data_IF_706537716018
#
_entry.id   IF_706537716018
#
_cell.length_a   1.000
_cell.length_b   1.000
_cell.length_c   1.000
_cell.angle_alpha   90.00
_cell.angle_beta   90.00
_cell.angle_gamma   90.00
#
_symmetry.space_group_name_H-M   'P 1'
#
loop_
_entity.id
_entity.type
_entity.pdbx_description
1 polymer ?
#
# COMPACT_ATOMS: atom_id res chain seq x y z
N UNK A 1 1.28 -0.46 11.75
CA UNK A 1 1.84 -0.40 10.75
C UNK A 1 2.20 0.31 9.46
N UNK A 2 3.15 0.93 9.32
CA UNK A 2 3.03 1.66 7.85
C UNK A 2 4.11 0.60 7.01
N UNK A 3 3.39 0.76 5.92
CA UNK A 3 4.74 -0.42 4.64
C UNK A 3 4.54 0.61 3.32
N UNK A 4 5.83 0.68 2.91
CA UNK A 4 5.70 1.35 1.70
C UNK A 4 5.41 0.86 0.50
N UNK A 5 4.44 1.69 -0.39
CA UNK A 5 3.86 0.78 -1.98
C UNK A 5 5.26 0.37 -2.62
N UNK A 6 6.35 1.62 -2.76
CA UNK A 6 7.70 1.27 -3.45
C UNK A 6 8.26 -0.11 -3.71
N UNK A 7 7.72 -0.61 -2.72
CA UNK A 7 8.33 -1.94 -2.48
C UNK A 7 7.38 -2.85 -3.32
N UNK A 8 6.39 -2.61 -3.81
CA UNK A 8 5.37 -3.82 -4.46
C UNK A 8 5.29 -2.96 -6.15
N UNK A 9 5.13 -1.78 -6.57
CA UNK A 9 5.02 -0.91 -7.36
C UNK A 9 5.74 -1.46 -8.46
N UNK A 10 5.05 -1.26 -9.84
CA UNK A 10 6.28 -2.04 -11.15
C UNK A 10 6.99 -1.08 -11.57
N UNK A 11 8.43 -1.00 -11.82
CA UNK A 11 9.13 -0.19 -12.37
C UNK A 11 9.55 0.94 -11.25
N UNK A 12 9.29 0.65 -9.81
CA UNK A 12 10.18 1.31 -8.78
C UNK A 12 11.43 0.52 -9.03
N UNK A 13 12.23 1.04 -8.80
CA UNK A 13 14.04 0.41 -8.12
C UNK A 13 13.81 0.20 -6.85
N UNK A 14 13.07 0.09 -6.19
CA UNK A 14 12.93 -0.33 -4.96
C UNK A 14 11.72 -1.70 -4.88
N UNK A 15 11.01 -2.15 -5.70
CA UNK A 15 10.33 -3.14 -6.05
C UNK A 15 11.11 -4.57 -5.42
N UNK A 16 10.97 -5.14 -4.55
CA UNK A 16 11.63 -5.59 -3.67
C UNK A 16 11.11 -7.21 -3.70
N UNK A 17 9.83 -6.92 -3.20
CA UNK A 17 8.39 -8.00 -2.87
C UNK A 17 7.38 -8.54 -3.53
N UNK A 18 6.98 -9.47 -3.89
CA UNK A 18 6.34 -9.89 -4.44
C UNK A 18 4.30 -9.48 -3.57
N UNK A 19 3.20 -9.48 -4.57
CA UNK A 19 1.84 -9.76 -3.53
C UNK A 19 1.62 -10.55 -2.95
N UNK A 20 1.94 -11.76 -2.49
CA UNK A 20 2.00 -12.65 -1.23
C UNK A 20 2.31 -12.22 -0.14
N UNK A 21 3.65 -11.28 -0.68
CA UNK A 21 4.13 -10.76 0.83
C UNK A 21 3.38 -9.66 1.47
N UNK A 22 2.84 -8.72 0.75
CA UNK A 22 2.08 -7.78 0.39
C UNK A 22 0.57 -8.30 1.64
N UNK A 23 0.62 -8.87 0.97
CA UNK A 23 -0.90 -10.14 2.05
C UNK A 23 -0.32 -10.48 3.86
N UNK A 24 1.22 -11.10 3.86
CA UNK A 24 1.39 -11.23 4.93
C UNK A 24 1.48 -10.42 6.04
N UNK A 25 2.07 -9.13 5.22
CA UNK A 25 2.03 -8.03 6.21
C UNK A 25 0.94 -7.39 6.51
N UNK A 26 0.17 -7.66 5.39
CA UNK A 26 -1.38 -7.06 6.27
C UNK A 26 -1.91 -7.97 6.74
N UNK A 27 -1.94 -9.45 7.18
CA UNK A 27 -2.32 -10.31 8.17
C UNK A 27 -1.43 -10.00 9.20
N UNK A 28 -0.49 -9.49 9.31
CA UNK A 28 0.14 -9.58 10.61
C UNK A 28 -0.11 -8.31 11.21
N UNK A 29 -0.16 -7.17 10.78
CA UNK A 29 -0.60 -6.15 10.90
C UNK A 29 -2.13 -6.03 10.95
N UNK A 30 -3.05 -6.63 10.33
CA UNK A 30 -4.20 -6.50 10.51
C UNK A 30 -4.79 -5.40 9.48
N UNK A 31 -6.17 -4.94 8.75
CA UNK A 31 -6.30 -4.33 7.60
C UNK A 31 -6.69 -3.16 8.88
N UNK A 32 -6.82 -2.58 10.04
CA UNK A 32 -7.04 -1.76 10.67
C UNK A 32 -5.98 -1.23 11.63
N UNK A 33 -4.67 -1.81 11.33
CA UNK A 33 -3.54 -0.94 11.79
C UNK A 33 -2.54 -0.92 10.62
N UNK A 34 -2.64 -1.44 9.76
CA UNK A 34 -2.35 -1.25 8.13
C UNK A 34 -2.41 0.11 7.55
N UNK A 35 -1.13 0.84 7.41
CA UNK A 35 -1.15 2.11 6.91
C UNK A 35 -0.11 1.65 5.44
N UNK A 36 -0.62 1.84 4.09
CA UNK A 36 0.31 2.10 2.94
C UNK A 36 0.51 3.12 2.25
N UNK A 37 1.97 3.71 2.61
CA UNK A 37 1.96 4.79 2.45
C UNK A 37 3.13 4.76 1.18
N UNK A 38 3.21 6.08 0.30
CA UNK A 38 3.21 5.32 -1.37
C UNK A 38 5.35 5.33 -1.14
N UNK A 39 5.72 6.58 -0.49
CA UNK A 39 7.62 6.69 -1.17
C UNK A 39 7.50 6.60 -2.91
N UNK A 40 6.76 7.40 -3.55
CA UNK A 40 6.52 7.72 -4.82
C UNK A 40 6.83 9.19 -5.41
N UNK A 41 7.27 8.95 -6.48
CA UNK A 41 7.22 10.70 -7.15
C UNK A 41 8.78 10.98 -7.22
N UNK A 42 9.30 10.01 -6.42
CA UNK A 42 11.07 10.93 -6.63
C UNK A 42 11.95 9.81 -7.84
N UNK A 43 13.15 10.31 -7.99
CA UNK A 43 13.37 9.54 -9.08
C UNK A 43 14.27 8.17 -8.77
N UNK A 44 13.56 7.92 -9.96
CA UNK A 44 13.76 5.89 -10.05
C UNK A 44 12.75 5.18 -9.39
N UNK A 45 11.58 6.31 -9.13
CA UNK A 45 10.37 5.50 -8.63
C UNK A 45 9.11 5.81 -9.63
N UNK A 46 8.06 5.65 -9.74
CA UNK A 46 7.09 5.61 -10.81
C UNK A 46 5.84 7.29 -10.16
N UNK A 47 5.31 7.34 -11.06
CA UNK A 47 4.00 8.80 -10.59
C UNK A 47 3.91 8.38 -9.29
N UNK A 48 3.16 9.09 -7.98
CA UNK A 48 2.34 8.77 -7.07
C UNK A 48 0.92 8.41 -7.73
N UNK A 49 0.26 8.49 -8.73
CA UNK A 49 -0.98 8.30 -9.40
C UNK A 49 -0.89 6.82 -9.70
N UNK A 50 0.02 6.29 -10.47
CA UNK A 50 0.24 5.36 -11.10
C UNK A 50 0.41 4.28 -10.27
N UNK A 51 1.78 4.44 -8.88
CA UNK A 51 1.75 3.84 -8.07
C UNK A 51 0.72 3.06 -6.98
N UNK A 52 -0.40 4.06 -6.66
CA UNK A 52 -1.38 3.83 -6.52
C UNK A 52 -2.36 3.37 -6.90
N UNK A 53 -2.90 3.56 -8.13
CA UNK A 53 -3.10 2.58 -9.07
C UNK A 53 -2.90 1.08 -8.95
N UNK A 54 -1.54 1.06 -8.58
CA UNK A 54 -0.84 -0.41 -8.61
C UNK A 54 -1.27 -1.12 -7.95
N UNK A 55 -1.18 -0.21 -6.74
CA UNK A 55 -1.06 -1.43 -4.91
C UNK A 55 -2.52 -1.83 -5.12
N UNK A 56 -3.55 -0.49 -5.15
CA UNK A 56 -4.98 -0.55 -4.76
C UNK A 56 -5.56 -1.78 -5.63
N UNK A 57 -4.53 -2.13 -7.15
CA UNK A 57 -5.30 -3.37 -7.95
C UNK A 57 -4.66 -4.58 -7.32
N UNK A 58 -3.16 -4.62 -6.68
CA UNK A 58 -2.81 -5.66 -6.15
C UNK A 58 -3.81 -6.22 -5.18
N UNK A 59 -4.43 -4.70 -3.67
CA UNK A 59 -4.45 -5.36 -3.00
C UNK A 59 -6.19 -5.98 -3.56
N UNK A 60 -7.20 -5.37 -3.84
CA UNK A 60 -7.87 -6.03 -4.67
C UNK A 60 -7.93 -7.82 -5.25
N UNK A 61 -7.18 -7.67 -6.12
CA UNK A 61 -6.77 -8.94 -6.58
C UNK A 61 -6.75 -10.26 -5.07
N UNK A 62 -5.68 -9.69 -4.42
CA UNK A 62 -5.72 -10.33 -3.22
C UNK A 62 -6.83 -10.29 -2.28
N UNK A 63 -7.86 -10.32 -2.61
CA UNK A 63 -9.44 -10.16 -2.02
C UNK A 63 -10.39 -9.32 -1.16
N UNK A 64 -9.16 -8.35 -0.82
CA UNK A 64 -9.44 -7.25 0.14
C UNK A 64 -11.04 -6.50 -0.64
N UNK A 65 -11.08 -5.80 0.15
CA UNK A 65 -12.61 -5.03 -0.60
C UNK A 65 -12.05 -3.64 -0.42
N UNK A 66 -13.03 -2.68 -1.42
CA UNK A 66 -13.06 -1.47 -1.59
C UNK A 66 -12.98 -0.57 -0.32
N UNK A 67 -13.33 -0.94 0.53
CA UNK A 67 -13.51 -0.89 2.38
C UNK A 67 -12.14 -0.84 3.11
N UNK A 68 -11.54 -2.20 3.01
CA UNK A 68 -10.21 -2.18 3.45
C UNK A 68 -9.04 -1.94 2.82
N UNK A 69 -9.58 -1.09 1.31
CA UNK A 69 -8.18 -0.78 0.62
C UNK A 69 -8.39 0.70 0.70
N UNK A 70 -9.99 1.48 1.36
CA UNK A 70 -9.92 2.51 1.76
C UNK A 70 -9.42 2.58 3.24
N UNK A 71 -9.42 2.34 4.21
CA UNK A 71 -8.81 2.08 5.55
C UNK A 71 -7.25 1.78 5.51
N UNK A 72 -6.71 1.01 4.70
CA UNK A 72 -4.92 1.29 4.74
C UNK A 72 -4.78 2.40 4.01
N UNK A 73 -5.44 3.05 3.00
CA UNK A 73 -5.06 4.20 2.00
C UNK A 73 -5.11 5.51 2.64
N UNK A 74 -6.11 5.62 3.59
CA UNK A 74 -6.84 6.72 3.89
C UNK A 74 -6.89 6.92 5.56
N UNK A 75 -8.08 5.80 5.67
CA UNK A 75 -8.95 6.09 7.05
C UNK A 75 -7.57 6.06 8.48
N UNK A 76 -7.03 4.90 8.28
CA UNK A 76 -5.63 4.20 9.25
C UNK A 76 -4.77 5.42 9.67
N UNK A 77 -4.20 6.37 8.53
CA UNK A 77 -3.44 7.18 8.72
C UNK A 77 -4.09 8.57 9.10
N UNK A 78 -5.37 9.00 8.79
CA UNK A 78 -6.26 10.02 9.34
C UNK A 78 -6.47 9.99 10.57
N UNK A 79 -7.15 8.46 11.01
CA UNK A 79 -7.22 8.22 12.78
C UNK A 79 -5.53 8.34 13.71
N UNK A 80 -4.89 8.34 13.19
CA UNK A 80 -3.07 8.28 13.27
C UNK A 80 -3.00 9.46 13.47
N UNK A 81 -3.39 10.19 12.80
CA UNK A 81 -3.01 11.68 12.82
C UNK A 81 -4.24 12.37 13.59
N UNK A 82 -5.37 12.09 14.07
CA UNK A 82 -6.17 12.83 14.88
C UNK A 82 -6.61 13.27 14.38
N UNK A 83 -7.16 13.52 12.94
CA UNK A 83 -8.09 14.22 11.70
C UNK A 83 -9.14 13.80 11.03
#
# INVERSE_FOLDING_TARGET
MENSMCMWVPGSKFKFYDPEFLQQVIEAGTVDLTILGSDLGQQGNPSIVEGFRSVISTVLDLGYSDADVRKMTSDNAARLMGI
#
